data_IF_225724196695
#
_entry.id   IF_225724196695
#
_cell.length_a   1.000
_cell.length_b   1.000
_cell.length_c   1.000
_cell.angle_alpha   90.00
_cell.angle_beta   90.00
_cell.angle_gamma   90.00
#
_symmetry.space_group_name_H-M   'P 1'
#
loop_
_entity.id
_entity.type
_entity.pdbx_description
1 polymer ?
#
# COMPACT_ATOMS: atom_id res chain seq x y z
N UNK A 1 4.12 -16.30 12.49
CA UNK A 1 4.11 -14.90 12.29
C UNK A 1 4.42 -14.75 10.85
N UNK A 2 5.56 -14.00 10.31
CA UNK A 2 6.03 -13.57 9.49
C UNK A 2 5.59 -14.47 8.37
N UNK A 3 5.47 -15.62 8.41
CA UNK A 3 5.75 -16.48 7.29
C UNK A 3 4.39 -16.99 6.51
N UNK A 4 3.26 -17.08 7.93
CA UNK A 4 2.20 -16.85 7.07
C UNK A 4 1.20 -16.03 6.67
N UNK A 5 1.28 -14.50 6.96
CA UNK A 5 1.64 -13.53 6.42
C UNK A 5 1.95 -13.66 4.79
N UNK A 6 3.51 -13.88 4.61
CA UNK A 6 3.47 -13.65 3.60
C UNK A 6 3.00 -15.02 2.29
N UNK A 7 2.42 -16.58 3.36
CA UNK A 7 1.93 -17.56 2.86
C UNK A 7 0.32 -16.91 2.29
N UNK A 8 -0.37 -16.14 2.97
CA UNK A 8 -1.31 -15.16 2.66
C UNK A 8 -1.66 -14.55 1.39
N UNK A 9 -0.67 -13.67 1.36
CA UNK A 9 0.14 -12.40 0.39
C UNK A 9 -0.34 -13.04 -0.76
N UNK A 10 0.84 -14.32 -0.77
CA UNK A 10 1.07 -15.03 -2.37
C UNK A 10 0.06 -15.71 -2.84
N UNK A 11 -1.24 -16.21 -2.16
CA UNK A 11 -1.84 -16.87 -2.33
C UNK A 11 -2.90 -16.11 -3.49
N UNK A 12 -3.56 -14.91 -2.59
CA UNK A 12 -4.05 -13.85 -2.89
C UNK A 12 -3.60 -13.27 -3.96
N UNK A 13 -2.32 -12.72 -4.17
CA UNK A 13 -1.85 -12.39 -5.16
C UNK A 13 -1.93 -13.28 -6.62
N UNK A 14 -1.53 -14.56 -6.49
CA UNK A 14 -1.55 -15.87 -7.91
C UNK A 14 -3.08 -15.80 -8.10
N UNK A 15 -4.10 -15.76 -6.85
CA UNK A 15 -5.74 -16.05 -7.56
C UNK A 15 -5.77 -14.63 -8.50
N UNK A 16 -5.55 -13.66 -8.01
CA UNK A 16 -4.95 -11.89 -8.44
C UNK A 16 -5.09 -12.10 -9.95
N UNK A 17 -3.77 -12.55 -10.37
CA UNK A 17 -3.03 -13.05 -11.46
C UNK A 17 -4.10 -13.83 -12.78
N UNK A 18 -3.99 -14.37 -11.99
CA UNK A 18 -5.60 -15.53 -12.80
C UNK A 18 -6.44 -15.30 -12.96
N UNK A 19 -7.38 -14.58 -12.07
CA UNK A 19 -8.66 -13.80 -11.80
C UNK A 19 -8.92 -13.41 -13.62
N UNK A 20 -8.37 -12.37 -14.33
CA UNK A 20 -8.63 -12.12 -15.75
C UNK A 20 -8.92 -13.31 -16.68
N UNK A 21 -7.55 -13.97 -16.80
CA UNK A 21 -7.32 -15.25 -16.85
C UNK A 21 -8.59 -16.24 -17.11
N UNK A 22 -9.01 -16.61 -16.00
CA UNK A 22 -10.78 -17.26 -15.50
C UNK A 22 -11.42 -17.20 -16.36
N UNK A 23 -12.06 -15.58 -16.14
CA UNK A 23 -13.12 -14.83 -17.16
C UNK A 23 -12.80 -15.00 -18.50
N UNK A 24 -11.73 -15.28 -18.97
CA UNK A 24 -11.80 -15.37 -20.66
C UNK A 24 -12.02 -17.20 -20.66
N UNK A 25 -11.94 -17.89 -20.13
CA UNK A 25 -12.40 -19.44 -20.59
C UNK A 25 -13.89 -19.33 -20.12
N UNK A 26 -14.42 -19.14 -19.11
CA UNK A 26 -15.85 -19.47 -18.41
C UNK A 26 -16.08 -18.79 -17.05
N UNK A 27 -17.52 -18.41 -16.78
CA UNK A 27 -17.67 -17.56 -15.31
C UNK A 27 -17.92 -19.03 -14.02
N UNK A 28 -18.05 -20.50 -14.79
CA UNK A 28 -18.19 -21.34 -13.60
C UNK A 28 -16.60 -21.49 -13.45
N UNK A 29 -15.40 -21.36 -14.04
CA UNK A 29 -14.24 -21.44 -14.04
C UNK A 29 -13.67 -20.25 -13.03
N UNK A 30 -14.36 -18.96 -13.40
CA UNK A 30 -13.95 -18.19 -12.28
C UNK A 30 -14.61 -18.27 -10.84
N UNK A 31 -16.18 -18.91 -10.88
CA UNK A 31 -16.25 -19.01 -9.42
C UNK A 31 -15.64 -20.55 -9.03
N UNK A 32 -15.49 -21.42 -9.47
CA UNK A 32 -14.41 -22.41 -8.94
C UNK A 32 -12.88 -22.00 -8.63
N UNK A 33 -12.40 -20.80 -9.13
CA UNK A 33 -11.37 -20.05 -9.05
C UNK A 33 -11.41 -19.61 -7.45
N UNK A 34 -12.66 -18.48 -7.87
CA UNK A 34 -12.78 -17.97 -6.26
C UNK A 34 -13.32 -18.82 -5.14
N UNK A 35 -14.14 -19.24 -4.78
CA UNK A 35 -14.29 -20.90 -4.04
C UNK A 35 -12.54 -21.67 -3.82
N UNK A 36 -12.04 -21.60 -4.81
CA UNK A 36 -10.48 -22.30 -3.79
C UNK A 36 -9.80 -20.97 -3.31
N UNK A 37 -9.67 -19.93 -3.78
CA UNK A 37 -9.28 -18.60 -2.88
C UNK A 37 -9.61 -18.77 -1.52
N UNK A 38 -10.80 -18.56 -1.52
CA UNK A 38 -12.08 -18.51 -0.05
C UNK A 38 -11.34 -19.47 0.47
N UNK A 39 -11.50 -21.09 0.31
CA UNK A 39 -11.08 -22.32 1.09
C UNK A 39 -9.74 -22.21 1.72
N UNK A 40 -8.57 -21.89 0.45
CA UNK A 40 -7.16 -21.76 0.59
C UNK A 40 -7.46 -20.62 1.91
N UNK A 41 -7.46 -19.72 1.95
CA UNK A 41 -8.24 -18.68 2.61
C UNK A 41 -8.10 -19.26 4.11
N UNK A 42 -9.30 -19.71 4.31
CA UNK A 42 -9.73 -20.26 4.98
C UNK A 42 -8.74 -21.61 6.02
N UNK A 43 -8.75 -21.92 5.62
CA UNK A 43 -7.22 -22.80 6.02
C UNK A 43 -6.64 -22.29 6.57
N UNK A 44 -5.97 -21.01 5.81
CA UNK A 44 -4.62 -20.34 6.06
C UNK A 44 -4.85 -19.39 7.79
N UNK A 45 -6.29 -18.95 7.64
CA UNK A 45 -6.82 -18.77 8.92
C UNK A 45 -6.92 -19.46 10.13
N UNK A 46 -7.48 -20.87 9.69
CA UNK A 46 -7.36 -21.88 10.66
C UNK A 46 -6.29 -22.31 11.18
N UNK A 47 -5.30 -22.04 10.50
CA UNK A 47 -3.90 -22.86 10.84
C UNK A 47 -3.13 -21.53 12.00
N UNK A 48 -3.68 -20.38 11.61
CA UNK A 48 -3.24 -19.27 12.08
C UNK A 48 -3.44 -19.14 13.34
N UNK A 49 -4.85 -19.65 13.56
CA UNK A 49 -5.71 -19.57 14.65
C UNK A 49 -5.25 -20.40 15.99
N UNK A 50 -5.15 -21.95 15.36
CA UNK A 50 -4.24 -23.02 15.94
C UNK A 50 -2.96 -22.60 16.82
N UNK A 51 -2.38 -21.76 15.73
CA UNK A 51 -0.70 -21.56 16.04
C UNK A 51 -0.33 -20.40 16.69
N UNK A 52 -1.21 -19.14 16.86
CA UNK A 52 -0.88 -18.04 17.41
C UNK A 52 -0.94 -17.94 18.77
N UNK A 53 -0.01 -17.23 19.12
CA UNK A 53 -0.10 -16.93 21.26
C UNK A 53 0.42 -15.39 21.24
N UNK A 54 -0.45 -14.67 22.10
CA UNK A 54 0.20 -13.17 22.21
C UNK A 54 1.28 -12.69 22.93
N UNK A 55 1.68 -13.98 23.76
CA UNK A 55 2.67 -14.15 24.44
C UNK A 55 3.81 -15.39 23.87
N UNK A 56 5.16 -14.71 23.80
CA UNK A 56 6.29 -15.64 23.20
C UNK A 56 6.51 -16.67 24.08
N UNK A 57 6.19 -16.72 25.96
CA UNK A 57 6.56 -17.30 26.93
C UNK A 57 5.61 -18.43 26.89
N UNK A 58 4.28 -18.37 26.56
CA UNK A 58 3.24 -19.44 26.11
C UNK A 58 3.43 -20.64 24.95
N UNK A 59 3.99 -20.39 24.26
CA UNK A 59 4.25 -20.70 22.91
C UNK A 59 5.25 -21.92 22.76
N UNK A 60 4.66 -22.94 22.98
CA UNK A 60 5.43 -24.43 22.94
C UNK A 60 6.51 -24.57 22.00
N UNK A 61 6.52 -23.86 20.71
CA UNK A 61 8.37 -24.03 20.02
C UNK A 61 9.02 -22.81 20.32
N UNK A 62 8.75 -22.29 21.59
CA UNK A 62 10.14 -20.99 21.74
C UNK A 62 11.10 -21.47 22.56
N UNK A 63 12.16 -21.58 22.27
CA UNK A 63 13.05 -22.63 22.93
C UNK A 63 13.87 -21.49 24.19
N UNK A 64 14.36 -21.63 24.99
CA UNK A 64 14.47 -20.83 26.22
C UNK A 64 15.90 -19.60 25.84
N UNK A 65 16.50 -20.14 25.19
CA UNK A 65 17.43 -19.18 24.46
C UNK A 65 16.80 -18.11 22.99
N UNK A 66 16.21 -18.62 22.31
CA UNK A 66 15.23 -17.78 21.74
C UNK A 66 14.27 -16.79 22.44
N UNK A 67 13.79 -17.17 23.69
CA UNK A 67 13.03 -16.53 24.53
C UNK A 67 14.21 -15.14 25.08
N UNK A 68 15.17 -15.57 25.58
CA UNK A 68 16.18 -14.55 26.15
C UNK A 68 16.39 -13.84 25.30
N UNK A 69 16.82 -14.11 23.75
CA UNK A 69 17.25 -12.69 23.07
C UNK A 69 16.01 -12.30 22.35
N UNK A 70 15.03 -12.98 22.15
CA UNK A 70 13.47 -11.84 22.29
C UNK A 70 13.03 -10.95 23.22
N UNK A 71 13.20 -11.24 24.67
CA UNK A 71 13.16 -10.27 26.18
C UNK A 71 14.58 -9.41 26.12
N UNK A 72 15.50 -9.60 25.55
CA UNK A 72 16.59 -8.89 25.51
C UNK A 72 16.27 -7.55 24.77
N UNK A 73 16.52 -6.23 25.72
CA UNK A 73 15.98 -5.26 25.42
C UNK A 73 14.70 -4.51 25.70
N UNK A 74 14.07 -5.40 25.83
CA UNK A 74 12.53 -5.18 25.86
C UNK A 74 12.53 -4.78 27.90
N UNK A 75 11.65 -3.61 27.48
CA UNK A 75 10.93 -3.93 29.21
C UNK A 75 10.31 -4.84 29.75
N UNK A 76 10.56 -5.02 30.43
CA UNK A 76 9.75 -5.96 31.18
C UNK A 76 7.99 -6.15 31.13
N UNK A 77 7.37 -7.23 30.28
CA UNK A 77 6.26 -6.93 30.55
C UNK A 77 5.87 -7.48 31.94
N UNK A 78 5.86 -7.60 32.79
CA UNK A 78 5.83 -7.91 34.09
C UNK A 78 5.94 -6.66 34.88
N UNK A 79 4.89 -6.40 35.21
CA UNK A 79 4.43 -5.29 36.37
C UNK A 79 5.07 -3.78 36.00
N UNK A 80 5.73 -3.23 34.94
CA UNK A 80 6.18 -2.14 34.76
C UNK A 80 4.48 -0.86 34.98
N UNK A 81 4.80 0.13 35.25
CA UNK A 81 3.92 1.33 36.00
C UNK A 81 3.10 1.50 34.96
N UNK A 82 3.31 1.37 33.51
CA UNK A 82 1.91 1.57 32.47
C UNK A 82 1.27 0.19 32.30
N UNK A 83 1.46 -1.08 32.83
CA UNK A 83 0.17 -2.37 33.12
C UNK A 83 -0.21 -1.92 34.24
N UNK A 84 -0.14 -1.26 35.20
CA UNK A 84 -0.99 -1.14 36.58
C UNK A 84 -1.46 0.04 36.55
N UNK A 85 -1.50 1.05 36.42
CA UNK A 85 -1.69 2.81 35.94
C UNK A 85 -2.26 3.26 34.62
N UNK A 86 -2.07 2.36 33.74
CA UNK A 86 -1.75 2.80 32.14
C UNK A 86 -2.89 3.68 31.38
N UNK A 87 -1.99 4.84 31.86
CA UNK A 87 -2.83 6.02 30.96
C UNK A 87 -2.39 6.34 29.60
N UNK A 88 -2.84 6.13 28.27
CA UNK A 88 -2.18 6.20 27.12
C UNK A 88 -1.59 7.39 27.01
N UNK A 89 -0.63 8.26 26.81
CA UNK A 89 -0.74 9.68 26.63
C UNK A 89 -0.87 9.84 25.19
N UNK A 90 -2.31 10.07 25.18
CA UNK A 90 -2.53 10.31 23.84
C UNK A 90 -2.31 11.94 23.34
N UNK A 91 -2.09 12.42 24.33
CA UNK A 91 -1.66 14.24 24.04
C UNK A 91 0.03 14.38 23.32
N UNK A 92 0.76 13.43 24.21
CA UNK A 92 2.48 13.68 24.22
C UNK A 92 2.65 12.84 22.63
N UNK A 93 1.82 11.62 21.96
CA UNK A 93 2.25 11.21 20.87
C UNK A 93 1.49 12.17 20.39
N UNK A 94 0.28 12.62 19.59
CA UNK A 94 -0.06 13.51 18.81
C UNK A 94 0.71 14.83 19.18
N UNK A 95 1.54 15.29 19.81
CA UNK A 95 2.40 16.37 20.06
C UNK A 95 3.48 16.28 19.30
N UNK A 96 4.09 14.68 19.26
CA UNK A 96 4.88 15.02 17.91
C UNK A 96 5.05 14.51 16.99
N UNK A 97 6.44 15.40 16.36
CA UNK A 97 6.43 15.48 14.98
C UNK A 97 6.70 14.85 13.98
N UNK A 98 7.52 13.34 14.57
CA UNK A 98 8.16 12.30 13.56
C UNK A 98 6.43 11.35 13.57
N UNK A 99 5.10 11.54 14.46
CA UNK A 99 4.22 10.85 13.78
C UNK A 99 3.35 11.68 12.85
N UNK A 100 3.12 12.66 13.18
CA UNK A 100 2.67 13.59 12.04
C UNK A 100 3.17 13.44 10.48
N UNK A 101 4.73 13.31 10.74
CA UNK A 101 5.67 12.99 9.58
C UNK A 101 4.85 11.38 8.62
N UNK A 102 4.96 10.72 9.60
CA UNK A 102 4.53 9.14 9.29
C UNK A 102 2.86 8.91 9.09
N UNK A 103 2.12 9.94 9.26
CA UNK A 103 0.69 10.29 9.46
C UNK A 103 0.45 10.84 8.12
N UNK A 104 1.03 11.97 7.57
CA UNK A 104 1.05 12.33 6.02
C UNK A 104 1.88 11.89 4.77
N UNK A 105 2.88 11.07 5.37
CA UNK A 105 3.46 10.27 4.21
C UNK A 105 2.46 8.59 4.01
N UNK A 106 1.90 8.19 5.02
CA UNK A 106 0.93 7.16 5.33
C UNK A 106 -0.73 7.68 4.09
N UNK A 107 -1.04 8.72 4.61
CA UNK A 107 -2.29 9.25 3.47
C UNK A 107 -1.88 9.61 2.09
N UNK A 108 -0.63 10.36 1.74
CA UNK A 108 -0.33 10.31 0.32
C UNK A 108 -0.17 8.74 -0.48
N UNK A 109 0.44 7.97 -0.05
CA UNK A 109 0.78 6.81 -0.25
C UNK A 109 -0.74 5.77 -0.10
N UNK A 110 -1.44 6.02 0.31
CA UNK A 110 -2.73 5.56 0.20
C UNK A 110 -3.40 6.12 -0.71
N UNK A 111 -3.56 7.94 -0.64
CA UNK A 111 -4.52 8.46 -1.84
C UNK A 111 -3.95 8.09 -3.42
N UNK A 112 -2.22 8.22 -3.55
CA UNK A 112 -1.79 7.74 -4.79
C UNK A 112 -2.09 6.24 -5.26
N UNK A 113 -1.94 5.06 -4.15
CA UNK A 113 -2.62 4.19 -4.53
C UNK A 113 -3.66 3.39 -5.03
N UNK A 114 -4.51 4.12 -3.88
CA UNK A 114 -6.11 3.81 -4.12
C UNK A 114 -6.71 4.64 -5.83
N UNK A 115 -5.97 5.86 -5.68
CA UNK A 115 -6.43 6.45 -7.27
C UNK A 115 -6.06 6.02 -8.56
N UNK A 116 -4.82 4.97 -8.57
CA UNK A 116 -4.49 4.24 -9.61
C UNK A 116 -4.92 2.77 -9.21
N UNK A 117 -5.55 2.33 -8.49
CA UNK A 117 -6.53 0.82 -8.24
C UNK A 117 -8.13 1.39 -8.66
N UNK A 118 -8.55 2.64 -8.24
CA UNK A 118 -9.88 2.94 -9.15
C UNK A 118 -9.81 3.34 -10.32
N UNK A 119 -8.98 3.93 -10.75
CA UNK A 119 -8.98 4.69 -12.17
C UNK A 119 -8.13 4.37 -13.07
N UNK A 120 -7.17 3.54 -12.89
CA UNK A 120 -6.22 2.82 -13.29
C UNK A 120 -7.07 2.09 -14.98
N UNK A 121 -7.70 1.27 -14.45
CA UNK A 121 -8.44 0.69 -15.84
C UNK A 121 -8.75 1.49 -16.35
N UNK A 122 -9.74 2.51 -16.16
CA UNK A 122 -10.31 3.65 -16.97
C UNK A 122 -9.17 3.83 -17.82
N UNK A 123 -8.22 4.73 -17.57
CA UNK A 123 -7.27 5.23 -17.64
C UNK A 123 -6.89 4.55 -19.02
N UNK A 124 -6.45 3.18 -18.92
CA UNK A 124 -5.89 1.98 -20.22
C UNK A 124 -7.40 2.06 -20.63
N UNK A 125 -8.31 2.41 -20.65
CA UNK A 125 -9.70 1.86 -21.76
C UNK A 125 -10.06 2.91 -22.21
N UNK A 126 -9.81 4.10 -21.18
CA UNK A 126 -10.91 5.21 -22.45
C UNK A 126 -9.58 6.10 -23.25
N UNK A 127 -8.43 6.40 -22.39
CA UNK A 127 -7.38 6.81 -22.75
C UNK A 127 -6.44 6.34 -23.78
N UNK A 128 -5.85 5.35 -23.41
CA UNK A 128 -5.22 4.66 -24.00
C UNK A 128 -6.24 3.44 -25.58
N UNK A 129 -7.14 3.31 -24.88
CA UNK A 129 -7.98 2.50 -26.37
C UNK A 129 -7.17 1.06 -25.58
N UNK A 130 -7.02 0.25 -24.43
CA UNK A 130 -6.66 -0.76 -24.24
C UNK A 130 -8.33 -1.70 -24.30
N UNK A 131 -8.46 -3.13 -24.62
CA UNK A 131 -9.41 -3.32 -24.64
C UNK A 131 -9.38 -4.25 -23.39
N UNK A 132 -10.55 -4.24 -22.74
CA UNK A 132 -11.47 -4.66 -21.25
C UNK A 132 -10.53 -5.77 -20.91
N UNK A 133 -9.83 -6.81 -21.81
CA UNK A 133 -9.36 -8.28 -21.21
C UNK A 133 -7.61 -7.76 -21.15
N UNK A 134 -7.09 -7.09 -21.75
CA UNK A 134 -5.54 -6.31 -21.63
C UNK A 134 -5.74 -5.63 -20.69
N UNK A 135 -6.41 -4.67 -20.27
CA UNK A 135 -6.84 -4.00 -19.06
C UNK A 135 -6.56 -4.96 -17.93
N UNK A 136 -7.65 -5.74 -17.63
CA UNK A 136 -7.40 -6.58 -16.70
C UNK A 136 -6.56 -7.67 -16.59
N UNK A 137 -5.71 -7.72 -17.58
CA UNK A 137 -3.98 -8.61 -17.26
C UNK A 137 -3.45 -8.02 -16.96
N UNK A 138 -3.32 -6.31 -17.66
CA UNK A 138 -2.35 -5.13 -17.23
C UNK A 138 -1.99 -5.17 -15.41
N UNK A 139 -3.68 -5.15 -15.02
CA UNK A 139 -3.85 -4.45 -14.21
C UNK A 139 -3.60 -5.77 -12.83
N UNK A 140 -3.48 -7.32 -13.11
CA UNK A 140 -3.37 -8.09 -12.40
C UNK A 140 -1.76 -8.43 -11.98
N UNK A 141 -1.11 -8.13 -13.48
CA UNK A 141 -0.01 -8.53 -13.71
C UNK A 141 1.11 -7.60 -12.76
N UNK A 142 0.88 -6.19 -12.49
CA UNK A 142 1.21 -4.89 -12.18
C UNK A 142 0.89 -5.41 -10.25
N UNK A 143 -0.15 -6.01 -10.13
CA UNK A 143 -0.52 -6.07 -8.51
C UNK A 143 0.53 -7.31 -7.98
N UNK A 144 0.47 -8.40 -9.13
CA UNK A 144 1.43 -9.94 -9.20
C UNK A 144 2.95 -9.41 -8.78
N UNK A 145 3.57 -8.29 -9.66
CA UNK A 145 4.71 -8.12 -9.50
C UNK A 145 5.13 -7.16 -8.49
N UNK A 146 4.25 -6.24 -7.80
CA UNK A 146 4.17 -5.15 -6.48
C UNK A 146 4.34 -6.38 -5.54
N UNK A 147 3.94 -7.60 -5.50
CA UNK A 147 4.17 -8.69 -4.45
C UNK A 147 5.75 -8.98 -4.16
N UNK A 148 6.23 -9.93 -5.05
CA UNK A 148 7.76 -9.89 -5.27
C UNK A 148 8.18 -8.76 -5.34
N UNK A 149 8.34 -7.60 -5.03
CA UNK A 149 9.28 -6.14 -4.65
C UNK A 149 8.79 -6.31 -3.16
N UNK A 150 8.04 -6.45 -2.82
CA UNK A 150 7.25 -6.13 -0.84
C UNK A 150 8.07 -7.11 -0.40
N UNK A 151 8.61 -8.80 -0.62
CA UNK A 151 9.14 -9.87 -0.51
C UNK A 151 10.32 -9.68 -0.79
N UNK A 152 11.10 -9.12 -1.64
CA UNK A 152 12.41 -8.65 -1.75
C UNK A 152 12.81 -7.73 -1.05
N UNK A 153 12.30 -5.98 -1.33
CA UNK A 153 12.58 -4.69 -0.15
C UNK A 153 12.16 -5.61 1.18
N UNK A 154 11.37 -6.18 1.54
CA UNK A 154 11.42 -6.76 2.89
C UNK A 154 12.76 -7.57 3.74
N UNK A 155 13.37 -8.57 3.12
CA UNK A 155 14.39 -8.66 3.18
C UNK A 155 15.39 -7.88 2.84
N UNK A 156 16.07 -7.17 1.66
CA UNK A 156 16.67 -6.52 1.60
C UNK A 156 16.74 -5.41 3.04
N UNK A 157 15.74 -4.75 3.11
CA UNK A 157 15.20 -3.64 4.41
C UNK A 157 15.73 -4.59 5.59
N UNK A 158 15.59 -5.74 5.71
CA UNK A 158 16.36 -6.34 7.02
C UNK A 158 17.85 -6.65 7.25
N UNK A 159 18.35 -6.98 5.69
CA UNK A 159 19.44 -7.40 5.77
C UNK A 159 21.06 -6.12 5.41
N UNK A 160 20.14 -4.77 5.34
CA UNK A 160 20.96 -4.03 4.94
C UNK A 160 21.51 -3.30 5.94
N UNK A 161 22.74 -3.76 6.67
CA UNK A 161 23.97 -2.80 7.75
C UNK A 161 23.90 -1.77 7.68
N UNK A 162 24.37 -1.16 6.67
CA UNK A 162 24.95 -0.32 6.33
C UNK A 162 24.80 1.22 6.77
N UNK A 163 23.67 1.45 6.98
CA UNK A 163 22.83 2.41 7.56
C UNK A 163 21.98 2.71 8.85
N UNK A 164 21.91 3.57 9.60
CA UNK A 164 21.37 3.80 11.15
C UNK A 164 19.87 3.06 10.11
N UNK A 165 19.41 2.49 11.22
CA UNK A 165 17.82 2.33 11.25
C UNK A 165 16.63 3.11 10.92
N UNK A 166 16.75 4.69 11.36
CA UNK A 166 16.03 5.83 10.95
C UNK A 166 15.90 5.98 9.94
N UNK A 167 17.64 6.17 9.30
CA UNK A 167 17.67 6.68 7.85
C UNK A 167 17.09 5.94 7.34
N UNK A 168 17.67 4.36 7.05
CA UNK A 168 17.33 3.24 6.28
C UNK A 168 15.52 3.46 5.59
N UNK A 169 15.10 3.66 6.70
CA UNK A 169 13.40 3.68 6.40
C UNK A 169 12.84 4.85 6.17
N UNK A 170 13.26 6.13 6.28
CA UNK A 170 13.35 7.62 5.93
C UNK A 170 13.66 7.32 4.52
N UNK A 171 14.62 6.57 4.17
CA UNK A 171 15.24 6.79 2.94
C UNK A 171 14.51 6.21 1.93
N UNK A 172 14.02 4.79 2.21
CA UNK A 172 12.80 3.98 1.49
C UNK A 172 11.83 4.58 1.49
N UNK A 173 10.94 4.73 2.65
CA UNK A 173 9.58 5.95 2.54
C UNK A 173 9.85 6.90 1.38
N UNK A 174 11.00 7.68 1.36
CA UNK A 174 10.77 9.06 0.77
C UNK A 174 11.05 8.78 -0.48
N UNK A 175 12.07 7.71 -0.91
CA UNK A 175 12.39 7.22 -2.36
C UNK A 175 11.39 6.65 -3.00
N UNK A 176 10.38 5.62 -2.19
CA UNK A 176 9.17 4.79 -2.90
C UNK A 176 8.20 6.30 -3.38
N UNK A 177 7.87 7.25 -2.08
CA UNK A 177 7.06 7.85 -2.75
C UNK A 177 7.46 9.12 -4.03
N UNK A 178 8.63 9.47 -4.04
CA UNK A 178 9.54 10.17 -5.22
C UNK A 178 9.54 9.44 -5.94
N UNK A 179 9.63 8.44 -6.35
CA UNK A 179 9.87 7.29 -7.28
C UNK A 179 8.06 7.13 -7.95
N UNK A 180 7.32 6.90 -6.82
CA UNK A 180 5.74 6.94 -7.74
C UNK A 180 4.95 8.27 -7.91
N UNK A 181 6.19 9.37 -7.34
CA UNK A 181 5.26 10.55 -8.24
C UNK A 181 5.73 10.63 -9.82
N UNK A 182 7.44 10.16 -9.98
CA UNK A 182 7.70 10.61 -11.33
C UNK A 182 7.30 9.35 -12.32
N UNK A 183 6.76 8.75 -11.53
CA UNK A 183 5.90 7.85 -12.44
C UNK A 183 4.84 8.47 -12.54
N UNK A 184 3.92 8.77 -11.51
CA UNK A 184 2.40 9.51 -12.27
C UNK A 184 3.06 10.81 -12.79
N UNK A 185 4.03 11.47 -12.88
CA UNK A 185 4.28 12.42 -13.84
C UNK A 185 4.79 12.04 -15.71
N UNK A 186 5.60 10.65 -15.60
CA UNK A 186 5.68 10.34 -16.58
C UNK A 186 4.26 9.76 -17.24
N UNK A 187 3.74 9.14 -16.68
CA UNK A 187 2.26 8.57 -17.61
C UNK A 187 1.16 10.35 -17.93
N UNK A 188 1.12 11.15 -17.21
CA UNK A 188 0.46 11.96 -17.58
C UNK A 188 1.17 12.70 -18.71
N UNK A 189 2.49 12.77 -18.87
CA UNK A 189 3.27 13.77 -19.93
C UNK A 189 3.11 12.64 -21.37
N UNK A 190 2.96 11.19 -21.17
CA UNK A 190 2.65 10.32 -22.50
C UNK A 190 1.65 10.80 -23.39
N UNK A 191 2.60 11.41 -24.47
CA UNK A 191 1.59 11.73 -25.84
C UNK A 191 0.52 10.63 -26.26
N UNK A 192 -1.14 11.22 -26.82
CA UNK A 192 -1.55 9.91 -27.32
C UNK A 192 -1.03 9.39 -28.49
N UNK A 193 -0.80 8.32 -28.54
CA UNK A 193 -0.27 7.57 -29.93
C UNK A 193 1.07 6.87 -29.00
N UNK A 194 1.77 7.16 -27.78
CA UNK A 194 3.40 6.44 -27.59
C UNK A 194 3.12 4.94 -28.01
N UNK A 195 4.17 4.35 -27.69
CA UNK A 195 4.12 2.58 -28.26
C UNK A 195 3.63 1.84 -26.57
N UNK A 196 2.77 1.06 -26.67
CA UNK A 196 1.97 0.56 -25.95
C UNK A 196 2.91 -0.24 -24.66
N UNK A 197 3.87 -0.72 -24.84
CA UNK A 197 4.85 -1.23 -24.13
C UNK A 197 5.21 -0.45 -23.18
N UNK A 198 5.84 0.97 -23.62
CA UNK A 198 5.96 2.31 -22.57
C UNK A 198 5.11 2.86 -21.70
N UNK A 199 3.79 2.94 -21.96
CA UNK A 199 2.95 2.85 -21.01
C UNK A 199 2.37 2.12 -20.50
N UNK A 200 2.20 0.76 -20.34
CA UNK A 200 2.62 -0.38 -19.62
C UNK A 200 3.33 -0.65 -18.94
N UNK A 201 4.66 -0.43 -19.31
CA UNK A 201 6.00 -0.54 -18.12
C UNK A 201 5.68 0.98 -17.07
N UNK A 202 5.49 2.35 -17.34
CA UNK A 202 5.05 3.32 -16.58
C UNK A 202 3.88 3.18 -15.39
N UNK A 203 3.03 2.09 -15.92
CA UNK A 203 1.65 1.95 -15.61
C UNK A 203 2.10 0.57 -14.10
N UNK A 204 2.73 -0.23 -14.76
CA UNK A 204 2.99 -1.10 -13.78
C UNK A 204 3.67 -1.41 -12.62
N UNK A 205 5.41 0.18 -13.39
CA UNK A 205 5.95 0.53 -11.86
C UNK A 205 5.15 1.35 -11.15
N UNK A 206 4.29 1.70 -10.95
CA UNK A 206 3.46 2.62 -9.98
C UNK A 206 2.98 1.94 -8.82
N UNK A 207 2.12 0.79 -8.97
CA UNK A 207 2.14 -0.32 -7.79
C UNK A 207 3.56 -1.04 -7.29
N UNK A 208 4.48 -0.94 -8.07
CA UNK A 208 5.23 -2.11 -7.78
C UNK A 208 6.22 -1.18 -6.77
N UNK A 209 6.62 -0.01 -7.12
CA UNK A 209 7.22 0.92 -6.42
C UNK A 209 6.58 1.08 -5.43
N UNK A 210 5.28 1.58 -5.36
CA UNK A 210 4.51 1.97 -4.01
C UNK A 210 5.11 0.44 -2.93
N UNK A 211 4.95 -0.45 -3.60
CA UNK A 211 5.57 -1.92 -2.61
C UNK A 211 6.55 -1.50 -1.90
N UNK A 212 7.92 -0.53 -2.55
CA UNK A 212 9.00 -0.28 -1.11
C UNK A 212 8.27 0.34 -0.19
N UNK A 213 7.21 0.67 0.13
CA UNK A 213 7.22 1.56 0.98
C UNK A 213 6.35 1.15 2.32
N UNK A 214 6.24 -0.90 2.26
CA UNK A 214 6.26 -1.25 2.65
C UNK A 214 7.29 -1.71 4.17
N UNK A 215 7.96 -1.52 3.69
CA UNK A 215 9.46 -1.39 4.47
C UNK A 215 10.09 0.08 4.76
N UNK A 216 9.17 1.10 4.30
CA UNK A 216 9.59 2.66 4.51
C UNK A 216 8.10 2.93 5.84
N UNK A 217 6.94 3.11 5.59
CA UNK A 217 5.86 3.77 6.46
C UNK A 217 6.02 2.85 8.02
N UNK A 218 5.31 1.21 7.03
CA UNK A 218 5.02 0.24 7.97
C UNK A 218 6.11 0.23 8.99
N UNK A 219 7.28 0.27 9.25
CA UNK A 219 8.86 -0.15 10.08
C UNK A 219 8.81 0.99 10.93
N UNK A 220 8.93 2.09 9.84
CA UNK A 220 8.61 3.41 10.89
C UNK A 220 7.49 3.76 12.05
N UNK A 221 6.33 3.30 11.43
CA UNK A 221 5.47 3.41 12.41
C UNK A 221 5.54 3.09 13.85
N UNK A 222 6.45 1.24 13.37
CA UNK A 222 6.66 0.41 14.41
C UNK A 222 7.47 0.79 15.48
N UNK A 223 8.79 1.59 14.91
CA UNK A 223 9.97 1.75 15.62
C UNK A 223 9.23 3.32 16.58
N UNK A 224 8.98 4.09 15.77
CA UNK A 224 8.40 5.20 16.36
C UNK A 224 7.40 4.93 17.74
N UNK A 225 6.65 4.05 17.62
CA UNK A 225 5.08 3.99 18.62
C UNK A 225 5.56 2.90 19.62
N UNK A 226 6.65 1.96 19.43
CA UNK A 226 6.90 0.58 20.12
C UNK A 226 5.85 -0.18 20.54
N UNK A 227 5.35 0.76 22.43
CA UNK A 227 4.13 -0.42 22.70
C UNK A 227 2.94 0.43 22.76
N UNK A 228 3.11 1.63 21.86
CA UNK A 228 1.72 2.64 21.44
C UNK A 228 1.43 2.43 19.99
N UNK A 229 2.21 1.41 19.23
CA UNK A 229 2.37 1.12 17.93
C UNK A 229 0.48 0.84 17.77
N UNK A 230 -0.16 0.03 18.59
CA UNK A 230 -1.75 -0.06 17.99
C UNK A 230 -2.38 1.21 17.62
N UNK A 231 -1.98 2.64 19.06
CA UNK A 231 -2.71 3.43 18.88
C UNK A 231 -2.84 4.39 17.13
N UNK A 232 -1.32 4.45 17.29
CA UNK A 232 -0.90 5.02 16.20
C UNK A 232 -0.97 4.32 14.62
N UNK A 233 -1.11 3.40 14.36
CA UNK A 233 -1.01 2.84 13.51
C UNK A 233 -3.28 3.02 13.39
N UNK A 234 -3.69 2.49 14.01
CA UNK A 234 -5.32 2.85 14.20
C UNK A 234 -5.58 4.24 13.51
N UNK A 235 -5.05 5.18 14.27
CA UNK A 235 -5.47 6.80 14.00
C UNK A 235 -5.01 6.65 12.28
N UNK A 236 -3.77 6.48 11.89
CA UNK A 236 -3.33 6.20 10.39
C UNK A 236 -3.90 5.57 9.77
N UNK A 237 -5.01 4.53 9.82
CA UNK A 237 -5.77 3.92 8.81
C UNK A 237 -7.26 4.69 8.82
N UNK A 238 -7.84 5.17 10.41
CA UNK A 238 -9.16 5.81 10.21
C UNK A 238 -8.67 7.20 8.98
N UNK A 239 -7.20 8.04 9.12
CA UNK A 239 -7.59 8.83 8.26
C UNK A 239 -6.75 8.36 7.10
N UNK A 240 -6.27 7.46 6.32
CA UNK A 240 -6.24 6.42 5.38
C UNK A 240 -8.00 6.31 4.77
N UNK A 241 -8.46 5.59 5.75
CA UNK A 241 -10.32 5.47 5.14
C UNK A 241 -10.94 6.27 4.69
N UNK A 242 -10.58 7.97 5.61
CA UNK A 242 -11.24 8.49 5.36
C UNK A 242 -11.08 9.57 3.69
N UNK A 243 -9.42 9.34 3.46
CA UNK A 243 -8.82 9.34 2.30
C UNK A 243 -9.57 8.96 0.92
N UNK A 244 -9.77 7.27 1.23
CA UNK A 244 -10.72 6.83 0.30
C UNK A 244 -12.30 7.29 -0.17
N UNK A 245 -12.64 7.64 0.98
CA UNK A 245 -14.36 8.32 0.76
C UNK A 245 -13.85 9.38 0.08
N UNK A 246 -13.03 10.12 0.42
CA UNK A 246 -13.16 11.15 -0.17
C UNK A 246 -12.48 10.95 -2.08
N UNK A 247 -11.61 10.51 -2.31
CA UNK A 247 -10.74 10.13 -3.50
C UNK A 247 -11.96 10.29 -4.80
N UNK A 248 -13.05 9.52 -4.60
CA UNK A 248 -14.16 9.02 -5.87
C UNK A 248 -15.23 10.48 -6.03
N UNK A 249 -15.57 11.29 -4.48
CA UNK A 249 -15.98 12.52 -4.55
C UNK A 249 -15.30 13.82 -5.07
N UNK A 250 -13.96 13.77 -5.37
CA UNK A 250 -13.10 14.66 -5.72
C UNK A 250 -13.43 14.30 -7.32
N UNK A 251 -13.22 13.13 -7.70
CA UNK A 251 -13.16 13.19 -9.09
C UNK A 251 -14.26 13.08 -9.97
N UNK A 252 -15.65 12.66 -8.92
CA UNK A 252 -16.69 12.90 -9.59
C UNK A 252 -16.88 14.79 -9.66
N UNK A 253 -16.27 15.34 -8.87
CA UNK A 253 -16.29 16.99 -8.80
C UNK A 253 -15.16 17.34 -9.99
N UNK A 254 -14.58 16.83 -10.20
CA UNK A 254 -13.46 17.21 -10.88
C UNK A 254 -13.68 16.66 -12.75
N UNK A 255 -14.19 15.61 -12.50
CA UNK A 255 -14.56 14.88 -13.77
C UNK A 255 -15.84 14.23 -14.17
N UNK A 256 -17.08 14.73 -13.69
CA UNK A 256 -18.95 14.64 -13.85
C UNK A 256 -19.06 13.49 -14.76
N UNK A 257 -18.52 14.01 -16.27
CA UNK A 257 -19.09 12.83 -17.53
C UNK A 257 -17.82 11.46 -17.52
N UNK A 258 -16.67 11.47 -16.55
CA UNK A 258 -15.31 10.15 -17.06
C UNK A 258 -14.61 10.53 -18.29
N UNK A 259 -14.54 12.19 -19.33
CA UNK A 259 -14.36 12.39 -20.44
C UNK A 259 -12.59 13.36 -19.70
N UNK A 260 -11.51 12.94 -20.45
CA UNK A 260 -10.11 13.55 -20.55
C UNK A 260 -10.54 15.22 -20.50
N UNK A 261 -11.16 15.62 -21.61
CA UNK A 261 -11.39 16.92 -22.07
C UNK A 261 -12.54 17.85 -20.89
N UNK A 262 -13.31 17.20 -20.21
CA UNK A 262 -13.63 18.39 -19.53
C UNK A 262 -12.72 18.86 -18.07
N UNK A 263 -12.06 18.10 -18.07
CA UNK A 263 -11.18 18.26 -16.58
C UNK A 263 -9.98 19.72 -17.52
N UNK A 264 -9.63 19.33 -18.76
CA UNK A 264 -9.17 20.43 -18.95
C UNK A 264 -9.92 21.65 -19.50
N UNK A 265 -10.93 21.41 -19.50
CA UNK A 265 -12.22 22.73 -19.89
C UNK A 265 -12.45 22.94 -18.44
N UNK A 266 -12.50 22.87 -17.53
CA UNK A 266 -12.50 22.99 -16.02
C UNK A 266 -11.18 23.86 -15.38
N UNK A 267 -10.41 23.12 -15.91
CA UNK A 267 -8.73 23.80 -15.68
C UNK A 267 -8.52 25.42 -16.35
N UNK A 268 -8.65 25.11 -17.67
CA UNK A 268 -8.26 26.30 -18.63
C UNK A 268 -9.36 27.67 -18.13
N UNK A 269 -10.35 27.10 -17.69
CA UNK A 269 -11.59 28.15 -16.59
C UNK A 269 -11.04 28.58 -15.33
N UNK A 270 -10.33 27.99 -14.69
CA UNK A 270 -9.71 28.36 -13.36
C UNK A 270 -8.19 29.25 -13.78
N UNK A 271 -7.76 28.46 -14.88
CA UNK A 271 -5.78 29.15 -15.37
C UNK A 271 -6.03 30.65 -15.68
N UNK A 272 -7.42 31.43 -15.82
CA UNK A 272 -8.11 32.81 -15.73
C UNK A 272 -7.91 33.58 -14.75
N UNK A 273 -7.82 32.79 -13.39
CA UNK A 273 -8.03 32.75 -11.92
C UNK A 273 -6.52 32.44 -10.94
N UNK A 274 -5.61 32.52 -11.47
CA UNK A 274 -3.97 32.59 -10.77
C UNK A 274 -4.23 31.45 -9.49
N UNK A 275 -3.29 30.42 -9.79
CA UNK A 275 -1.73 30.05 -9.29
C UNK A 275 -1.50 29.19 -10.32
N UNK A 276 -0.42 29.25 -11.01
CA UNK A 276 0.25 28.25 -11.53
C UNK A 276 0.83 26.64 -11.25
N UNK A 277 0.20 26.46 -10.03
CA UNK A 277 1.39 25.01 -9.21
C UNK A 277 -0.20 24.30 -9.36
N UNK A 278 -1.37 24.43 -9.38
CA UNK A 278 -2.39 23.45 -8.36
C UNK A 278 -2.88 22.55 -10.09
N UNK A 279 -2.62 23.35 -11.52
CA UNK A 279 -3.08 22.30 -12.29
C UNK A 279 -2.07 21.47 -12.67
N UNK A 280 -0.80 21.01 -12.43
CA UNK A 280 0.07 19.99 -12.59
C UNK A 280 -0.28 18.88 -11.24
N UNK A 281 -0.65 19.18 -10.17
CA UNK A 281 -0.81 18.55 -9.16
C UNK A 281 -2.07 17.67 -9.52
N UNK A 282 -3.15 18.43 -10.39
CA UNK A 282 -4.34 17.86 -10.49
C UNK A 282 -4.67 16.91 -11.76
N UNK A 283 -3.35 17.18 -12.87
CA UNK A 283 -2.98 16.28 -13.84
C UNK A 283 -2.22 15.50 -13.29
N UNK A 284 -1.76 15.00 -12.15
CA UNK A 284 -1.45 13.79 -11.56
C UNK A 284 -2.39 13.25 -11.15
N UNK A 285 -3.45 13.91 -10.85
CA UNK A 285 -4.55 12.71 -9.95
C UNK A 285 -5.58 12.01 -10.98
N UNK A 286 -5.05 12.22 -12.45
CA UNK A 286 -6.05 11.27 -13.19
C UNK A 286 -4.76 10.77 -13.91
#
# INVERSE_FOLDING_TARGET
MRKTFVFYGLISSFATLFTPLAVQLDFGLLLIMRVLQAMLTLIVFGCFFIFYRDSPRIHRNVSRKELCKIEHGKLPIEDGPVARNGEIPYADILRDPAVWAIFLCSMGTTFGFHIFMQYGPVYLNQIIKFNVQRTGLAMAFSCFLSIFVKLVVGSVSDRANCLSERSRVVLFASLSQFLVAICFCSLALLPQGSPPILVQCFFTSVPVVSGLNCAGVGKSTQMISRQFAHVVISFSVFACSTTIIIIPILVSFLAPDNRPEQVFFKLKNLEENNLSGLEFFLLLLL
#
